data_IF_790563438948
#
_entry.id   IF_790563438948
#
_cell.length_a   1.000
_cell.length_b   1.000
_cell.length_c   1.000
_cell.angle_alpha   90.00
_cell.angle_beta   90.00
_cell.angle_gamma   90.00
#
_symmetry.space_group_name_H-M   'P 1'
#
loop_
_entity.id
_entity.type
_entity.pdbx_description
1 polymer ?
#
# COMPACT_ATOMS: atom_id res chain seq x y z
N UNK A 1 -0.55 10.64 -7.23
CA UNK A 1 -1.62 11.06 -6.08
C UNK A 1 -1.54 10.21 -4.92
N UNK A 2 -1.54 10.54 -3.91
CA UNK A 2 -1.45 10.03 -2.46
C UNK A 2 -3.28 9.96 -2.11
N UNK A 3 -3.69 8.87 -1.13
CA UNK A 3 -5.00 9.23 -0.48
C UNK A 3 -4.90 8.29 0.73
N UNK A 4 -5.79 8.82 1.49
CA UNK A 4 -5.79 8.35 3.38
C UNK A 4 -7.48 8.25 2.86
N UNK A 5 -8.02 8.09 4.34
CA UNK A 5 -9.23 7.88 4.66
C UNK A 5 -10.79 9.10 4.85
N UNK A 6 -10.19 10.11 3.79
CA UNK A 6 -10.73 11.13 3.60
C UNK A 6 -11.04 11.30 1.95
N UNK A 7 -12.77 11.97 1.94
CA UNK A 7 -12.78 12.12 0.34
C UNK A 7 -12.22 13.57 0.06
N UNK A 8 -11.25 13.62 -1.32
CA UNK A 8 -10.58 14.89 -1.52
C UNK A 8 -11.28 15.71 -2.35
N UNK A 9 -12.24 15.04 -2.98
CA UNK A 9 -13.36 16.12 -3.84
C UNK A 9 -14.50 16.71 -3.30
N UNK A 10 -15.05 16.03 -2.35
CA UNK A 10 -16.60 16.57 -1.87
C UNK A 10 -16.14 17.91 -0.54
N UNK A 11 -16.93 19.14 -1.00
CA UNK A 11 -16.46 20.59 -0.62
C UNK A 11 -17.07 21.18 0.84
N UNK A 12 -17.73 19.71 1.57
CA UNK A 12 -18.54 19.91 2.59
C UNK A 12 -18.38 18.76 3.74
N UNK A 13 -18.07 19.50 4.89
CA UNK A 13 -18.15 18.21 5.84
C UNK A 13 -19.25 17.38 6.19
N UNK A 14 -20.58 17.87 5.79
CA UNK A 14 -21.41 17.27 5.46
C UNK A 14 -22.00 15.91 4.45
N UNK A 15 -21.38 16.30 3.86
CA UNK A 15 -20.93 15.28 2.75
C UNK A 15 -19.74 14.20 2.72
N UNK A 16 -18.49 14.70 2.87
CA UNK A 16 -17.44 14.44 3.64
C UNK A 16 -17.28 13.47 4.74
N UNK A 17 -18.28 13.30 6.00
CA UNK A 17 -18.33 12.72 6.76
C UNK A 17 -16.81 13.56 7.65
N UNK A 18 -17.18 12.60 9.37
CA UNK A 18 -16.35 13.32 10.00
C UNK A 18 -14.65 12.93 9.63
N UNK A 19 -13.82 13.65 9.56
CA UNK A 19 -12.73 13.61 9.22
C UNK A 19 -11.88 13.03 10.49
N UNK A 20 -11.52 11.83 10.67
CA UNK A 20 -10.20 11.74 11.58
C UNK A 20 -8.87 12.31 11.76
N UNK A 21 -8.32 12.95 13.08
CA UNK A 21 -7.22 13.48 13.00
C UNK A 21 -5.91 12.73 11.94
N UNK A 22 -6.06 11.34 12.66
CA UNK A 22 -5.34 10.15 11.61
C UNK A 22 -5.12 10.78 10.16
N UNK A 23 -6.16 10.85 9.56
CA UNK A 23 -6.57 11.02 8.16
C UNK A 23 -5.73 12.08 7.22
N UNK A 24 -6.23 13.46 7.86
CA UNK A 24 -5.51 14.44 7.90
C UNK A 24 -4.26 14.59 7.91
N UNK A 25 -3.37 14.27 8.63
CA UNK A 25 -2.14 13.82 9.48
C UNK A 25 -1.41 12.98 8.38
N UNK A 26 -2.01 11.97 8.20
CA UNK A 26 -1.03 10.71 7.30
C UNK A 26 -1.24 11.81 6.15
N UNK A 27 -2.15 12.80 5.66
CA UNK A 27 -2.52 12.65 4.13
C UNK A 27 -0.92 14.21 3.75
N UNK A 28 -1.08 15.43 5.14
CA UNK A 28 -0.21 16.07 5.24
C UNK A 28 1.19 15.47 5.08
N UNK A 29 1.58 14.25 5.46
CA UNK A 29 2.80 13.38 6.04
C UNK A 29 3.15 12.87 4.15
N UNK A 30 2.35 12.64 3.54
CA UNK A 30 2.58 11.91 2.25
C UNK A 30 2.85 13.23 1.31
N UNK A 31 2.08 14.14 1.70
CA UNK A 31 2.28 15.40 0.85
C UNK A 31 3.47 16.09 0.55
N UNK A 32 3.92 15.92 1.90
CA UNK A 32 5.64 16.72 2.35
C UNK A 32 6.33 15.60 1.92
N UNK A 33 6.56 14.70 0.83
CA UNK A 33 7.32 13.61 -0.05
C UNK A 33 7.05 14.28 -1.27
N UNK A 34 8.77 14.50 -1.98
CA UNK A 34 8.59 14.28 -3.28
C UNK A 34 7.91 13.36 -3.93
N UNK A 35 7.64 13.96 -5.28
CA UNK A 35 6.78 13.00 -5.97
C UNK A 35 7.44 11.65 -6.64
N UNK A 36 7.01 10.55 -5.95
CA UNK A 36 8.17 9.51 -6.60
C UNK A 36 8.69 9.17 -7.37
N UNK A 37 9.91 8.76 -7.60
CA UNK A 37 10.51 8.78 -8.96
C UNK A 37 10.43 7.01 -9.00
N UNK A 38 10.91 6.67 -7.98
CA UNK A 38 11.45 5.55 -7.76
C UNK A 38 10.73 4.17 -6.96
N UNK A 39 10.87 3.13 -7.20
CA UNK A 39 10.63 2.15 -5.98
C UNK A 39 11.00 2.68 -4.78
N UNK A 40 12.05 2.99 -4.18
CA UNK A 40 13.21 3.18 -3.56
C UNK A 40 11.49 4.79 -2.18
N UNK A 41 11.32 5.40 -3.37
CA UNK A 41 10.51 6.58 -3.02
C UNK A 41 9.45 6.16 -2.58
N UNK A 42 8.70 5.12 -2.98
CA UNK A 42 7.40 4.62 -2.76
C UNK A 42 7.64 3.97 -1.46
N UNK A 43 8.28 2.93 -1.19
CA UNK A 43 8.70 2.26 0.21
C UNK A 43 9.25 3.47 1.37
N UNK A 44 9.59 4.14 1.06
CA UNK A 44 9.47 5.16 2.19
C UNK A 44 8.62 6.31 2.44
N UNK A 45 7.63 6.42 1.55
CA UNK A 45 6.32 6.91 1.74
C UNK A 45 5.83 5.98 2.30
N UNK A 46 5.36 5.05 1.80
CA UNK A 46 4.53 4.26 2.57
C UNK A 46 5.43 3.64 4.39
N UNK A 47 6.74 3.34 4.46
CA UNK A 47 7.03 3.37 5.47
C UNK A 47 7.36 4.54 6.34
N UNK A 48 6.59 5.70 6.11
CA UNK A 48 6.89 6.95 6.79
C UNK A 48 6.89 6.77 8.09
N UNK A 49 7.17 7.08 9.60
CA UNK A 49 7.32 7.32 10.69
C UNK A 49 7.78 8.82 11.54
N UNK A 50 8.52 9.62 10.22
CA UNK A 50 8.18 11.19 11.03
C UNK A 50 7.19 11.72 11.56
N UNK A 51 5.83 11.51 11.32
CA UNK A 51 4.94 11.95 12.46
C UNK A 51 4.83 11.01 14.11
N UNK A 52 5.26 11.68 14.80
CA UNK A 52 5.68 10.16 15.97
C UNK A 52 4.17 10.38 17.00
N UNK A 53 3.26 10.67 16.40
CA UNK A 53 2.13 10.66 16.91
C UNK A 53 1.15 9.80 15.91
N UNK A 54 0.83 10.18 14.61
CA UNK A 54 0.38 10.19 13.51
C UNK A 54 1.05 9.57 12.27
N UNK A 55 1.78 8.73 12.68
CA UNK A 55 2.64 7.93 11.19
C UNK A 55 1.75 7.08 10.27
N UNK A 56 2.87 7.33 8.74
CA UNK A 56 1.76 6.81 7.57
C UNK A 56 2.05 4.83 8.28
N UNK A 57 3.11 4.52 8.00
CA UNK A 57 3.47 3.26 8.81
C UNK A 57 3.15 3.20 10.87
N UNK A 58 2.15 2.72 10.82
CA UNK A 58 1.81 2.63 12.51
C UNK A 58 1.84 1.34 12.79
N UNK A 59 1.86 0.85 13.98
CA UNK A 59 2.28 0.12 14.83
C UNK A 59 0.89 -1.21 14.78
N UNK A 60 -0.06 -0.50 14.33
CA UNK A 60 -1.23 -0.94 13.51
C UNK A 60 -1.79 -1.06 12.34
N UNK A 61 -0.62 -0.76 11.52
CA UNK A 61 -0.23 -1.67 10.16
C UNK A 61 -0.05 -2.60 9.80
N UNK A 62 -1.21 -4.00 9.45
CA UNK A 62 -0.87 -5.17 9.23
C UNK A 62 -0.38 -5.68 8.15
N UNK A 63 -0.39 -5.03 7.20
CA UNK A 63 0.06 -5.36 5.89
C UNK A 63 0.55 -3.88 5.24
N UNK A 64 1.44 -4.11 4.17
CA UNK A 64 1.99 -3.14 3.14
C UNK A 64 2.38 -3.94 2.11
N UNK A 65 1.60 -3.39 0.84
CA UNK A 65 1.98 -4.13 -0.26
C UNK A 65 2.01 -2.68 -1.53
N UNK A 66 3.23 -3.73 -2.77
CA UNK A 66 3.70 -2.68 -3.06
C UNK A 66 3.48 -3.56 -4.60
N UNK A 67 3.00 -2.86 -6.05
CA UNK A 67 2.81 -3.16 -6.91
C UNK A 67 3.19 -2.75 -8.28
N UNK A 68 4.21 -3.38 -9.00
CA UNK A 68 5.36 -2.41 -9.77
C UNK A 68 4.43 -2.69 -11.50
N UNK A 69 4.04 -1.95 -12.18
CA UNK A 69 3.45 -2.21 -13.40
C UNK A 69 4.68 -2.10 -14.88
N UNK A 70 5.36 -1.77 -14.11
CA UNK A 70 6.65 -1.94 -15.41
C UNK A 70 7.08 -3.02 -15.72
N UNK A 71 7.43 -4.39 -14.22
CA UNK A 71 7.95 -5.51 -14.57
C UNK A 71 7.16 -6.40 -14.30
N UNK A 72 5.75 -6.43 -13.75
CA UNK A 72 4.61 -6.58 -13.06
C UNK A 72 4.98 -7.61 -11.71
N UNK A 73 5.70 -6.87 -10.85
CA UNK A 73 6.27 -7.21 -9.73
C UNK A 73 5.19 -7.12 -8.65
N UNK A 74 5.24 -7.72 -7.24
CA UNK A 74 4.39 -7.95 -6.42
C UNK A 74 4.90 -8.21 -5.05
N UNK A 75 5.27 -7.30 -4.03
CA UNK A 75 5.84 -7.15 -2.78
C UNK A 75 4.81 -6.87 -2.40
N UNK A 76 4.94 -7.73 -0.71
CA UNK A 76 4.25 -7.66 0.59
C UNK A 76 4.94 -7.85 1.86
N UNK A 77 4.58 -6.93 2.69
CA UNK A 77 5.38 -7.02 3.92
C UNK A 77 4.43 -7.26 5.11
N UNK A 78 4.62 -8.06 6.45
CA UNK A 78 3.33 -7.98 7.23
C UNK A 78 4.63 -7.61 8.39
N UNK A 79 3.96 -6.86 9.45
CA UNK A 79 4.57 -6.73 10.80
C UNK A 79 6.02 -6.15 10.75
N UNK A 80 6.34 -5.70 9.28
CA UNK A 80 7.53 -5.13 9.11
C UNK A 80 7.74 -3.82 8.59
N UNK A 81 8.48 -2.77 8.62
CA UNK A 81 7.97 -1.42 8.24
C UNK A 81 9.18 -1.60 6.51
N UNK A 82 8.28 -1.35 5.23
CA UNK A 82 8.54 -1.48 4.02
C UNK A 82 9.88 -0.46 3.77
N UNK A 83 10.20 0.12 4.45
CA UNK A 83 11.29 1.06 4.22
C UNK A 83 12.64 0.97 4.70
N UNK A 84 12.55 0.01 5.82
CA UNK A 84 14.01 -0.39 6.21
C UNK A 84 14.12 -2.12 6.56
N UNK A 85 13.02 -2.86 5.72
CA UNK A 85 13.29 -4.29 5.45
C UNK A 85 12.94 -4.94 4.34
N UNK A 86 13.15 -6.23 4.09
CA UNK A 86 13.01 -6.78 2.76
C UNK A 86 11.31 -7.67 2.95
N UNK A 87 10.56 -7.28 1.91
CA UNK A 87 9.05 -8.18 1.81
C UNK A 87 9.41 -9.13 2.60
N UNK A 88 8.94 -9.76 3.12
CA UNK A 88 7.94 -11.25 3.34
C UNK A 88 7.74 -12.02 2.14
N UNK A 89 7.25 -11.49 1.34
CA UNK A 89 6.66 -12.36 0.09
C UNK A 89 6.64 -11.09 -1.53
N UNK A 90 7.25 -11.85 -2.06
CA UNK A 90 7.63 -11.39 -3.16
C UNK A 90 7.26 -12.61 -4.60
N UNK A 91 6.35 -12.07 -5.73
CA UNK A 91 6.07 -12.83 -6.61
C UNK A 91 5.92 -11.60 -8.09
N UNK A 92 5.36 -12.32 -9.16
CA UNK A 92 5.10 -11.93 -10.26
C UNK A 92 3.62 -11.71 -9.84
N UNK A 93 2.57 -10.68 -10.59
CA UNK A 93 1.19 -10.30 -10.19
C UNK A 93 0.50 -11.66 -11.01
N UNK A 94 1.41 -11.88 -12.27
CA UNK A 94 1.10 -13.22 -13.61
C UNK A 94 1.01 -14.23 -12.61
N UNK A 95 1.82 -14.62 -11.65
CA UNK A 95 2.06 -16.11 -10.73
C UNK A 95 0.43 -15.90 -10.12
N UNK A 96 -0.23 -15.18 -9.51
CA UNK A 96 -1.13 -15.04 -8.57
C UNK A 96 -2.23 -15.38 -9.39
N UNK A 97 -2.22 -16.18 -10.62
CA UNK A 97 -3.74 -15.99 -11.50
C UNK A 97 -3.42 -17.32 -12.10
N UNK A 98 -1.97 -17.97 -11.76
CA UNK A 98 -1.20 -19.12 -12.78
C UNK A 98 -1.55 -20.71 -12.08
N UNK A 99 -2.83 -20.95 -11.15
CA UNK A 99 -3.08 -21.88 -10.56
C UNK A 99 -4.53 -22.13 -10.63
N UNK A 100 -5.20 -22.90 -12.12
CA UNK A 100 -5.69 -23.91 -11.80
C UNK A 100 -5.36 -24.82 -12.72
N UNK A 101 -4.23 -25.17 -13.58
CA UNK A 101 -4.37 -26.76 -14.42
C UNK A 101 -4.43 -27.59 -13.61
N UNK A 102 -5.52 -28.46 -12.98
CA UNK A 102 -5.44 -29.29 -12.43
C UNK A 102 -4.98 -30.73 -13.01
N UNK A 103 -3.82 -31.27 -12.74
CA UNK A 103 -2.88 -32.18 -13.62
C UNK A 103 -3.73 -33.19 -13.56
N UNK A 104 -4.77 -33.45 -14.23
CA UNK A 104 -4.31 -35.04 -14.78
C UNK A 104 -5.84 -35.95 -14.46
N UNK A 105 -7.00 -35.19 -13.88
CA UNK A 105 -8.37 -36.12 -13.89
C UNK A 105 -8.82 -35.84 -15.12
N UNK A 106 -9.15 -36.83 -15.94
CA UNK A 106 -10.25 -37.04 -16.96
C UNK A 106 -11.24 -37.41 -16.48
N UNK A 107 -12.30 -36.23 -16.63
CA UNK A 107 -13.62 -36.18 -17.17
C UNK A 107 -13.94 -36.68 -18.30
N UNK A 108 -14.37 -37.33 -18.31
CA UNK A 108 -15.17 -38.46 -19.40
C UNK A 108 -16.39 -37.85 -19.32
N UNK A 109 -16.99 -37.01 -20.54
CA UNK A 109 -18.28 -37.22 -20.96
C UNK A 109 -18.52 -38.15 -21.85
#
# INVERSE_FOLDING_TARGET
MTHFNLYKHLNSSEEGGNWSDSSVHRQAAADRHQLPASRGDILQILGDVTDSVLPIYRSKTMVTVFFSSSDGSFQAWHGSNPATSPPLWQSSVASLFESSTLSGGRIVV
#
